data_IF_095741687168
#
_entry.id   IF_095741687168
#
_cell.length_a   1.000
_cell.length_b   1.000
_cell.length_c   1.000
_cell.angle_alpha   90.00
_cell.angle_beta   90.00
_cell.angle_gamma   90.00
#
_symmetry.space_group_name_H-M   'P 1'
#
loop_
_entity.id
_entity.type
_entity.pdbx_description
1 polymer ?
#
# COMPACT_ATOMS: atom_id res chain seq x y z
N UNK A 1 0.57 4.95 -16.48
CA UNK A 1 1.23 4.34 -16.36
C UNK A 1 1.22 2.87 -15.33
N UNK A 2 0.89 1.57 -15.66
CA UNK A 2 0.27 0.99 -14.66
C UNK A 2 1.71 0.03 -13.79
N UNK A 3 1.17 0.31 -12.74
CA UNK A 3 2.76 0.69 -11.57
C UNK A 3 2.72 -0.84 -11.35
N UNK A 4 2.09 -1.73 -11.22
CA UNK A 4 2.28 -3.03 -11.30
C UNK A 4 3.33 -3.99 -12.16
N UNK A 5 3.75 -3.21 -13.24
CA UNK A 5 5.08 -3.48 -13.93
C UNK A 5 5.66 -2.32 -13.48
N UNK A 6 5.65 -1.59 -12.21
CA UNK A 6 6.58 -0.84 -11.85
C UNK A 6 7.78 -1.97 -11.90
N UNK A 7 8.64 -1.17 -11.98
CA UNK A 7 10.52 -1.95 -10.99
C UNK A 7 10.79 -1.90 -10.03
N UNK A 8 9.58 -2.36 -9.18
CA UNK A 8 9.31 -2.56 -7.44
C UNK A 8 9.79 -3.96 -7.52
N UNK A 9 10.34 -4.43 -6.09
CA UNK A 9 9.98 -6.01 -5.55
C UNK A 9 8.62 -5.88 -4.75
N UNK A 10 7.88 -6.66 -5.06
CA UNK A 10 6.92 -7.50 -4.23
C UNK A 10 6.99 -8.34 -3.18
N UNK A 11 6.62 -7.99 -1.55
CA UNK A 11 6.99 -9.22 -0.99
C UNK A 11 5.41 -9.36 -0.06
N UNK A 12 5.16 -10.17 -0.68
CA UNK A 12 3.72 -10.89 -0.18
C UNK A 12 3.57 -12.16 0.89
N UNK A 13 2.73 -11.82 2.18
CA UNK A 13 2.56 -12.82 3.51
C UNK A 13 1.42 -13.18 3.58
N UNK A 14 0.96 -14.28 3.27
CA UNK A 14 -0.63 -14.89 3.34
C UNK A 14 -0.05 -16.46 4.12
N UNK A 15 -1.02 -15.56 5.27
CA UNK A 15 -1.58 -17.46 6.28
C UNK A 15 -2.58 -17.60 6.08
N UNK A 16 -2.59 -18.81 5.45
CA UNK A 16 -3.42 -20.15 5.47
C UNK A 16 -3.43 -21.14 6.42
N UNK A 17 -4.27 -21.72 6.68
CA UNK A 17 -4.49 -23.22 7.88
C UNK A 17 -3.21 -24.36 6.97
N UNK A 18 -2.78 -23.85 6.24
CA UNK A 18 -1.21 -24.86 6.02
C UNK A 18 -0.12 -24.04 6.49
N UNK A 19 -0.32 -22.71 6.47
CA UNK A 19 1.17 -22.34 7.81
C UNK A 19 1.64 -20.59 6.86
N UNK A 20 2.39 -20.45 7.06
CA UNK A 20 2.56 -18.99 6.05
C UNK A 20 3.32 -19.18 4.96
N UNK A 21 2.93 -18.56 3.69
CA UNK A 21 2.98 -18.38 2.70
C UNK A 21 3.76 -17.17 2.25
N UNK A 22 5.47 -17.07 1.39
CA UNK A 22 5.57 -15.83 1.13
C UNK A 22 5.87 -15.73 -0.28
N UNK A 23 5.20 -15.14 -0.78
CA UNK A 23 5.68 -14.89 -2.53
C UNK A 23 6.37 -13.61 -2.99
N UNK A 24 7.34 -13.96 -3.29
CA UNK A 24 8.01 -12.50 -4.11
C UNK A 24 8.16 -12.41 -5.51
N UNK A 25 7.75 -11.53 -5.86
CA UNK A 25 7.62 -10.88 -7.02
C UNK A 25 8.66 -10.07 -7.21
N UNK A 26 9.90 -10.58 -8.29
CA UNK A 26 11.08 -9.67 -7.88
C UNK A 26 11.12 -8.75 -9.32
N UNK A 27 11.83 -7.39 -8.89
CA UNK A 27 11.89 -6.45 -10.08
C UNK A 27 12.62 -7.15 -11.33
N UNK A 28 12.49 -6.23 -12.09
CA UNK A 28 13.37 -6.43 -13.58
C UNK A 28 14.84 -6.19 -12.95
N UNK A 29 15.55 -6.67 -13.20
CA UNK A 29 16.92 -6.72 -12.96
C UNK A 29 17.74 -6.74 -11.64
N UNK A 30 17.03 -7.64 -10.71
CA UNK A 30 16.97 -8.68 -9.67
C UNK A 30 17.56 -9.73 -9.91
N UNK A 31 18.52 -10.56 -8.69
CA UNK A 31 18.86 -11.55 -9.15
C UNK A 31 18.05 -12.34 -8.32
N UNK A 32 17.17 -13.34 -8.84
CA UNK A 32 16.47 -14.14 -8.40
C UNK A 32 17.36 -15.53 -7.70
N UNK A 33 16.89 -16.23 -6.71
CA UNK A 33 17.22 -17.23 -6.86
C UNK A 33 17.13 -18.33 -8.01
N UNK A 34 18.20 -19.49 -7.77
CA UNK A 34 18.01 -20.29 -9.31
C UNK A 34 16.79 -21.63 -9.24
N UNK A 35 15.97 -21.61 -7.81
CA UNK A 35 14.56 -22.36 -8.15
C UNK A 35 13.77 -21.57 -7.79
N UNK A 36 13.60 -20.19 -8.30
CA UNK A 36 13.10 -18.95 -7.89
C UNK A 36 11.53 -19.05 -9.13
N UNK A 37 11.48 -20.12 -9.95
CA UNK A 37 10.68 -19.67 -11.30
C UNK A 37 9.70 -20.62 -11.31
N UNK A 38 8.00 -20.50 -10.63
CA UNK A 38 7.13 -21.10 -10.80
C UNK A 38 6.20 -20.33 -12.38
N UNK A 39 5.81 -21.57 -13.43
CA UNK A 39 5.24 -21.46 -14.43
C UNK A 39 3.43 -20.95 -13.75
N UNK A 40 2.83 -20.39 -14.13
CA UNK A 40 1.44 -19.86 -14.28
C UNK A 40 0.58 -20.13 -15.29
N UNK A 41 1.38 -20.83 -16.06
CA UNK A 41 0.37 -20.96 -17.21
C UNK A 41 0.67 -20.72 -18.57
N UNK A 42 -0.13 -20.47 -19.44
CA UNK A 42 0.60 -19.98 -20.84
C UNK A 42 -0.17 -18.33 -20.96
N UNK A 43 0.76 -17.94 -21.96
CA UNK A 43 0.02 -16.51 -22.43
C UNK A 43 -1.17 -16.98 -23.21
N UNK A 44 -2.07 -15.69 -22.53
CA UNK A 44 -3.22 -15.24 -23.10
C UNK A 44 -3.53 -14.13 -23.74
N UNK A 45 -3.85 -13.73 -24.99
CA UNK A 45 -3.99 -12.52 -25.78
C UNK A 45 -4.38 -12.51 -26.58
N UNK A 46 -5.94 -11.69 -27.08
CA UNK A 46 -6.66 -11.30 -27.87
C UNK A 46 -6.23 -10.06 -28.43
N UNK A 47 -6.44 -9.83 -29.63
CA UNK A 47 -6.40 -8.30 -30.56
C UNK A 47 -8.55 -8.53 -30.53
N UNK A 48 -8.75 -7.55 -29.74
CA UNK A 48 -9.66 -6.93 -29.61
C UNK A 48 -10.25 -5.80 -30.39
N UNK A 49 -11.35 -5.27 -31.50
CA UNK A 49 -12.08 -4.20 -31.84
C UNK A 49 -12.12 -3.18 -30.34
N UNK A 50 -11.54 -2.52 -30.77
CA UNK A 50 -12.12 -0.86 -29.73
C UNK A 50 -13.54 -1.00 -29.63
N UNK A 51 -14.32 -1.41 -30.17
CA UNK A 51 -15.50 -0.95 -30.24
C UNK A 51 -16.65 -1.96 -29.40
N UNK A 52 -15.73 -2.92 -29.23
CA UNK A 52 -16.18 -4.03 -27.99
C UNK A 52 -16.33 -3.77 -27.20
N UNK A 53 -15.01 -2.89 -26.62
CA UNK A 53 -15.25 -2.06 -25.37
C UNK A 53 -15.98 -1.04 -24.67
N UNK A 54 -16.93 -1.40 -23.59
CA UNK A 54 -17.52 -0.58 -23.07
C UNK A 54 -16.89 1.39 -22.69
N UNK A 55 -16.77 2.02 -23.57
CA UNK A 55 -16.21 3.26 -23.27
C UNK A 55 -16.96 4.06 -22.76
N UNK A 56 -18.26 3.98 -22.68
CA UNK A 56 -19.47 4.71 -21.75
C UNK A 56 -19.03 4.23 -20.44
N UNK A 57 -18.37 2.97 -20.15
CA UNK A 57 -18.38 3.19 -18.70
C UNK A 57 -16.85 3.64 -17.94
N UNK A 58 -15.91 3.30 -18.53
CA UNK A 58 -14.37 3.53 -18.15
C UNK A 58 -13.48 3.42 -19.79
N UNK A 59 -12.73 4.77 -19.66
CA UNK A 59 -11.88 4.84 -20.60
C UNK A 59 -10.81 3.87 -20.96
N UNK A 60 -10.57 3.42 -21.97
CA UNK A 60 -9.50 2.70 -22.25
C UNK A 60 -7.84 3.11 -22.50
N UNK A 61 -6.85 2.25 -21.61
CA UNK A 61 -5.70 2.63 -21.01
C UNK A 61 -4.72 1.49 -21.11
N UNK A 62 -3.76 2.12 -21.83
CA UNK A 62 -2.75 0.66 -22.03
C UNK A 62 -2.13 0.50 -20.38
N UNK A 63 -1.94 -0.29 -19.97
CA UNK A 63 -1.38 -1.03 -18.95
C UNK A 63 -2.55 -1.51 -17.55
N UNK A 64 -3.36 -1.22 -18.03
CA UNK A 64 -4.98 -1.04 -17.20
C UNK A 64 -5.46 -2.31 -16.79
N UNK A 65 -5.96 -3.05 -16.08
CA UNK A 65 -6.71 -4.33 -15.72
C UNK A 65 -8.42 -4.17 -15.70
N UNK A 66 -9.40 -4.91 -16.49
CA UNK A 66 -10.33 -4.39 -16.41
C UNK A 66 -11.08 -5.61 -16.57
N UNK A 67 -12.33 -6.25 -15.70
CA UNK A 67 -13.30 -7.01 -15.57
C UNK A 67 -13.66 -7.29 -17.07
N UNK A 68 -13.69 -8.69 -17.35
CA UNK A 68 -13.86 -9.13 -18.71
C UNK A 68 -15.55 -8.29 -19.37
N UNK A 69 -16.63 -8.35 -18.25
CA UNK A 69 -17.59 -7.91 -18.67
C UNK A 69 -17.71 -6.68 -18.89
N UNK A 70 -16.64 -5.62 -19.64
CA UNK A 70 -16.49 -4.61 -20.41
C UNK A 70 -15.91 -4.77 -21.73
N UNK A 71 -16.08 -6.36 -21.99
CA UNK A 71 -16.21 -6.31 -23.56
C UNK A 71 -17.50 -6.76 -23.74
N UNK A 72 -18.02 -6.33 -24.54
CA UNK A 72 -19.41 -6.81 -25.43
C UNK A 72 -19.21 -8.21 -25.88
N UNK A 73 -18.69 -8.81 -25.51
CA UNK A 73 -18.28 -10.65 -25.88
C UNK A 73 -18.59 -11.40 -24.50
N UNK A 74 -19.49 -12.78 -24.90
CA UNK A 74 -19.87 -14.00 -24.49
C UNK A 74 -19.02 -14.82 -23.79
N UNK A 75 -17.50 -15.22 -25.04
CA UNK A 75 -16.78 -16.26 -24.42
C UNK A 75 -14.92 -15.29 -24.06
N UNK A 76 -15.31 -14.70 -23.33
CA UNK A 76 -13.55 -14.14 -22.98
C UNK A 76 -13.06 -15.13 -22.02
N UNK A 77 -11.55 -15.21 -22.27
CA UNK A 77 -11.01 -16.59 -21.51
C UNK A 77 -11.18 -16.77 -20.14
N UNK A 78 -11.36 -15.30 -19.50
CA UNK A 78 -10.86 -15.18 -17.89
C UNK A 78 -11.72 -13.86 -17.45
N UNK A 79 -11.85 -14.01 -16.14
CA UNK A 79 -12.64 -12.77 -15.57
C UNK A 79 -12.42 -11.59 -15.49
N UNK A 80 -10.98 -11.19 -15.98
CA UNK A 80 -10.25 -10.09 -16.44
C UNK A 80 -9.21 -10.24 -17.55
N UNK A 81 -9.14 -9.27 -17.98
CA UNK A 81 -8.11 -8.51 -18.94
C UNK A 81 -6.80 -7.24 -18.25
N UNK A 82 -5.95 -7.62 -18.74
CA UNK A 82 -5.02 -6.32 -18.99
C UNK A 82 -5.00 -5.74 -20.80
N UNK A 83 -4.62 -4.46 -20.84
CA UNK A 83 -4.57 -3.86 -21.93
C UNK A 83 -2.91 -3.81 -22.01
N UNK A 84 -2.13 -4.66 -23.32
CA UNK A 84 -1.08 -4.73 -23.29
C UNK A 84 -0.28 -3.93 -24.39
N UNK A 85 -1.22 -3.77 -25.48
CA UNK A 85 -1.38 -2.44 -26.37
C UNK A 85 -2.16 -2.04 -27.12
N UNK A 86 -2.08 -0.64 -27.41
CA UNK A 86 -3.17 0.20 -27.98
C UNK A 86 -3.16 0.34 -29.05
N UNK A 87 -4.00 0.39 -30.13
CA UNK A 87 -4.13 1.03 -31.23
C UNK A 87 -5.02 1.71 -31.84
N UNK A 88 -5.18 2.34 -32.78
CA UNK A 88 -6.46 3.32 -33.28
C UNK A 88 -7.53 2.40 -33.57
N UNK A 89 -7.85 1.15 -34.18
CA UNK A 89 -8.98 0.68 -34.04
C UNK A 89 -9.17 -0.59 -33.23
N UNK A 90 -8.06 -1.10 -32.69
CA UNK A 90 -7.74 -2.21 -32.08
C UNK A 90 -7.31 -2.17 -30.37
N UNK A 91 -6.93 -2.79 -29.80
CA UNK A 91 -6.14 -3.28 -28.81
C UNK A 91 -6.10 -4.80 -28.09
N UNK A 92 -5.18 -4.81 -27.74
CA UNK A 92 -4.79 -6.23 -27.15
C UNK A 92 -4.86 -6.53 -25.44
N UNK A 93 -5.95 -7.83 -25.40
CA UNK A 93 -6.27 -7.69 -23.85
C UNK A 93 -5.62 -9.24 -24.03
N UNK A 94 -5.05 -9.23 -22.62
CA UNK A 94 -3.89 -9.99 -22.31
C UNK A 94 -4.79 -11.27 -21.18
N UNK A 95 -5.12 -12.23 -20.97
CA UNK A 95 -6.27 -12.57 -19.80
C UNK A 95 -5.06 -14.08 -19.44
N UNK A 96 -4.13 -13.63 -19.45
CA UNK A 96 -3.15 -14.53 -18.86
C UNK A 96 -2.86 -14.37 -16.93
N UNK A 97 -2.49 -15.15 -16.28
CA UNK A 97 -2.30 -15.19 -14.83
C UNK A 97 -1.40 -13.85 -14.98
N UNK A 98 -1.64 -13.04 -13.97
CA UNK A 98 -1.28 -11.21 -13.36
C UNK A 98 0.25 -11.64 -13.65
N UNK A 99 0.70 -12.79 -12.77
CA UNK A 99 2.29 -12.92 -12.62
C UNK A 99 2.63 -13.61 -13.49
N UNK A 100 2.22 -13.91 -14.77
CA UNK A 100 2.62 -14.19 -16.12
C UNK A 100 3.73 -13.25 -16.75
N UNK A 101 5.13 -13.88 -17.30
CA UNK A 101 5.96 -12.84 -17.62
C UNK A 101 6.89 -12.37 -16.37
N UNK A 102 6.32 -12.64 -14.83
CA UNK A 102 7.08 -12.12 -13.43
C UNK A 102 8.25 -13.52 -13.59
N UNK A 103 9.07 -12.88 -12.73
CA UNK A 103 9.96 -13.96 -12.16
C UNK A 103 9.65 -13.63 -10.68
N UNK A 104 9.29 -15.04 -9.78
CA UNK A 104 8.81 -15.43 -8.48
C UNK A 104 8.92 -16.51 -7.85
N UNK A 105 8.77 -16.38 -6.56
CA UNK A 105 9.72 -17.43 -5.19
C UNK A 105 8.35 -17.52 -4.84
N UNK A 106 7.87 -18.76 -4.06
CA UNK A 106 7.09 -19.30 -3.01
C UNK A 106 8.16 -19.91 -2.05
N UNK A 107 8.44 -19.66 -0.99
CA UNK A 107 8.47 -19.82 0.17
C UNK A 107 7.14 -20.24 1.58
N UNK A 108 7.27 -21.47 2.01
CA UNK A 108 6.39 -22.12 2.81
C UNK A 108 6.79 -22.19 4.43
N UNK A 109 6.65 -22.00 5.16
CA UNK A 109 7.11 -22.25 6.64
C UNK A 109 5.54 -22.19 7.52
N UNK A 110 6.04 -22.41 8.99
CA UNK A 110 5.26 -22.41 9.56
C UNK A 110 4.90 -21.47 10.29
N UNK A 111 3.61 -21.39 10.21
CA UNK A 111 2.88 -19.77 10.71
C UNK A 111 2.95 -19.55 12.25
N UNK A 112 4.17 -18.45 12.26
CA UNK A 112 4.61 -17.50 13.88
C UNK A 112 3.87 -16.58 13.93
N UNK A 113 2.58 -17.44 14.26
CA UNK A 113 1.72 -15.70 14.42
C UNK A 113 0.67 -16.62 15.96
N UNK A 114 0.23 -15.61 16.51
CA UNK A 114 -0.20 -16.07 17.67
C UNK A 114 -1.90 -15.77 17.41
N UNK A 115 -2.32 -15.32 16.17
CA UNK A 115 -3.59 -15.51 15.32
C UNK A 115 -4.01 -16.60 14.72
N UNK A 116 -5.37 -16.97 14.43
CA UNK A 116 -5.49 -18.23 13.71
C UNK A 116 -5.54 -17.83 12.11
N UNK A 117 -4.95 -18.42 11.47
CA UNK A 117 -4.82 -18.24 10.40
C UNK A 117 -5.99 -19.06 9.41
N UNK A 118 -6.50 -18.16 8.57
CA UNK A 118 -8.12 -18.40 7.69
C UNK A 118 -8.13 -18.77 6.29
N UNK A 119 -6.89 -18.30 5.41
CA UNK A 119 -6.56 -17.84 4.32
C UNK A 119 -6.50 -19.04 3.48
N UNK A 120 -7.04 -19.22 2.15
CA UNK A 120 -6.78 -20.56 1.29
C UNK A 120 -5.34 -19.86 0.23
N UNK A 121 -4.42 -20.92 0.33
CA UNK A 121 -3.44 -21.19 0.16
C UNK A 121 -3.32 -20.74 -1.91
N UNK A 122 -4.73 -20.92 -2.67
CA UNK A 122 -4.91 -20.74 -3.81
C UNK A 122 -5.20 -19.48 -4.15
N UNK A 123 -5.37 -18.61 -3.02
CA UNK A 123 -5.88 -17.36 -3.11
C UNK A 123 -4.37 -16.21 -2.81
N UNK A 124 -3.49 -16.86 -2.64
CA UNK A 124 -2.40 -16.50 -2.43
C UNK A 124 -1.47 -15.75 -3.94
N UNK A 125 -2.09 -16.74 -4.88
CA UNK A 125 -1.33 -15.88 -6.81
C UNK A 125 -2.40 -14.76 -6.95
N UNK A 126 -3.84 -15.23 -6.76
CA UNK A 126 -4.23 -14.26 -6.81
C UNK A 126 -4.41 -12.21 -6.40
N UNK A 127 -3.85 -12.79 -5.07
CA UNK A 127 -3.85 -11.41 -4.33
C UNK A 127 -2.08 -11.83 -4.99
N UNK A 128 -1.49 -12.35 -5.46
CA UNK A 128 0.18 -11.54 -5.43
C UNK A 128 0.73 -10.93 -7.00
N UNK A 129 -0.98 -11.36 -7.65
CA UNK A 129 -0.88 -10.63 -8.95
C UNK A 129 -1.77 -9.37 -8.76
N UNK A 130 -3.08 -9.84 -8.58
CA UNK A 130 -3.85 -8.71 -8.82
C UNK A 130 -5.05 -9.30 -8.25
N UNK A 131 -5.95 -8.17 -7.68
CA UNK A 131 -7.42 -8.81 -6.85
C UNK A 131 -8.41 -8.41 -7.81
N UNK A 132 -9.36 -9.12 -7.81
CA UNK A 132 -10.37 -8.54 -9.15
C UNK A 132 -11.38 -7.89 -8.42
N UNK A 133 -11.48 -6.46 -8.57
CA UNK A 133 -12.51 -5.70 -7.73
C UNK A 133 -13.27 -5.14 -9.34
N UNK A 134 -14.49 -5.10 -9.50
CA UNK A 134 -15.36 -4.43 -10.79
C UNK A 134 -14.97 -3.13 -10.26
N UNK A 135 -14.29 -2.21 -10.32
CA UNK A 135 -14.34 -0.65 -10.43
C UNK A 135 -13.68 -0.28 -11.20
N UNK A 136 -13.95 1.28 -11.78
CA UNK A 136 -13.50 2.16 -12.81
C UNK A 136 -11.79 1.67 -12.45
N UNK A 137 -11.01 1.71 -14.05
CA UNK A 137 -9.80 2.01 -13.84
C UNK A 137 -9.47 3.01 -12.94
N UNK A 138 -7.93 3.48 -12.48
CA UNK A 138 -7.82 4.40 -11.76
C UNK A 138 -7.10 5.22 -12.99
N UNK A 139 -7.54 6.76 -13.46
CA UNK A 139 -6.57 7.41 -13.17
C UNK A 139 -5.74 8.34 -12.83
N UNK A 140 -4.38 8.00 -12.46
CA UNK A 140 -3.75 8.59 -11.68
C UNK A 140 -2.78 10.16 -11.70
N UNK A 141 -3.10 10.76 -13.19
CA UNK A 141 -2.74 11.99 -13.65
C UNK A 141 -4.33 12.66 -14.16
N UNK A 142 -5.89 12.51 -13.42
CA UNK A 142 -6.61 12.82 -12.97
C UNK A 142 -6.25 14.44 -12.61
N UNK A 143 -6.90 15.55 -13.16
CA UNK A 143 -6.94 16.46 -12.01
C UNK A 143 -7.55 16.71 -11.15
N UNK A 144 -8.46 16.09 -10.49
CA UNK A 144 -9.25 15.61 -9.05
C UNK A 144 -8.68 14.93 -8.39
N UNK A 145 -6.96 13.88 -8.78
CA UNK A 145 -7.02 13.16 -8.05
C UNK A 145 -6.59 12.87 -6.73
N UNK A 146 -6.22 14.21 -6.13
CA UNK A 146 -6.00 15.05 -4.67
C UNK A 146 -7.39 15.32 -4.20
N UNK A 147 -8.43 15.43 -4.69
CA UNK A 147 -9.45 16.40 -4.38
C UNK A 147 -10.18 14.98 -3.37
N UNK A 148 -10.73 15.74 -2.01
CA UNK A 148 -11.36 15.05 -0.74
C UNK A 148 -13.00 15.16 -1.13
N UNK A 149 -13.83 14.34 -0.46
CA UNK A 149 -14.90 15.03 -0.37
C UNK A 149 -15.29 15.97 0.60
N UNK A 150 -14.66 16.29 2.17
CA UNK A 150 -14.72 17.30 2.58
C UNK A 150 -12.97 18.16 2.57
N UNK A 151 -13.42 19.01 1.77
CA UNK A 151 -12.23 20.42 1.81
C UNK A 151 -11.63 20.92 3.02
N UNK A 152 -12.95 20.89 3.88
CA UNK A 152 -13.09 21.53 5.14
C UNK A 152 -11.19 21.97 5.64
N UNK A 153 -11.03 23.05 5.85
CA UNK A 153 -9.24 22.90 6.96
C UNK A 153 -9.28 21.45 7.90
N UNK A 154 -8.13 20.78 7.64
CA UNK A 154 -8.02 19.93 8.59
C UNK A 154 -7.73 20.12 9.97
N UNK A 155 -7.39 21.76 10.51
CA UNK A 155 -7.29 21.95 11.57
C UNK A 155 -8.57 22.11 12.37
N UNK A 156 -10.20 22.13 11.60
CA UNK A 156 -11.33 22.22 12.22
C UNK A 156 -11.63 20.59 12.15
N UNK A 157 -11.34 20.30 10.87
CA UNK A 157 -11.81 18.52 10.99
C UNK A 157 -11.54 17.97 12.38
N UNK A 158 -10.00 18.11 12.31
CA UNK A 158 -9.18 16.99 13.53
C UNK A 158 -9.14 18.21 14.98
N UNK A 159 -9.82 19.31 15.23
CA UNK A 159 -9.81 19.81 16.10
C UNK A 159 -10.25 18.88 17.48
N UNK A 160 -11.28 18.26 17.05
CA UNK A 160 -11.95 17.30 18.27
C UNK A 160 -10.94 15.52 18.11
N UNK A 161 -10.27 15.50 19.68
CA UNK A 161 -9.88 14.65 19.34
C UNK A 161 -10.57 12.72 19.40
N UNK A 162 -9.59 12.12 18.38
CA UNK A 162 -10.49 10.57 18.02
C UNK A 162 -9.67 9.89 18.77
N UNK A 163 -9.62 9.12 19.99
CA UNK A 163 -8.94 7.82 20.31
C UNK A 163 -9.67 6.79 19.82
N UNK A 164 -9.63 6.60 18.19
CA UNK A 164 -9.79 5.45 17.98
C UNK A 164 -8.91 4.78 17.23
N UNK A 165 -9.18 2.98 17.22
CA UNK A 165 -7.77 2.69 16.76
C UNK A 165 -8.41 2.57 14.81
N UNK A 166 -7.45 3.17 13.90
CA UNK A 166 -7.25 2.86 12.77
C UNK A 166 -7.50 1.44 11.84
N UNK A 167 -6.96 0.74 12.74
CA UNK A 167 -7.03 -1.18 12.29
C UNK A 167 -7.21 -1.85 13.03
N UNK A 168 -7.59 -3.12 13.06
CA UNK A 168 -7.69 -3.76 13.91
C UNK A 168 -6.77 -4.05 14.82
N UNK A 169 -6.90 -5.38 16.08
CA UNK A 169 -5.59 -5.04 17.23
C UNK A 169 -4.60 -5.97 16.34
N UNK A 170 -5.04 -7.09 15.57
CA UNK A 170 -3.94 -7.89 14.78
C UNK A 170 -3.59 -7.39 13.71
N UNK A 171 -3.87 -6.45 13.05
CA UNK A 171 -3.06 -5.50 11.95
C UNK A 171 -2.47 -5.04 13.06
N UNK A 172 -2.62 -4.02 13.89
CA UNK A 172 -2.18 -3.06 14.53
C UNK A 172 -0.37 -4.28 15.37
N UNK A 173 -0.55 -4.88 15.48
CA UNK A 173 0.49 -6.16 16.34
C UNK A 173 1.64 -6.29 15.18
N UNK A 174 0.87 -6.49 13.61
CA UNK A 174 1.72 -6.71 12.50
C UNK A 174 2.24 -5.63 11.95
N UNK A 175 1.82 -4.47 11.90
CA UNK A 175 2.55 -3.19 11.94
C UNK A 175 3.39 -3.26 12.94
N UNK A 176 3.40 -3.04 14.26
CA UNK A 176 4.73 -3.12 15.19
C UNK A 176 6.16 -4.23 15.07
N UNK A 177 5.36 -5.22 14.52
CA UNK A 177 6.17 -6.84 14.06
C UNK A 177 6.96 -6.15 12.92
N UNK A 178 6.27 -5.70 11.74
CA UNK A 178 7.22 -5.10 10.53
C UNK A 178 7.81 -4.14 11.22
N UNK A 179 7.63 -2.90 11.83
CA UNK A 179 8.33 -1.75 12.37
C UNK A 179 10.13 -2.31 13.36
N UNK A 180 9.48 -3.66 13.86
CA UNK A 180 10.67 -4.43 14.69
C UNK A 180 11.94 -4.86 13.65
N UNK A 181 11.34 -5.62 12.39
CA UNK A 181 12.17 -5.64 11.48
C UNK A 181 13.31 -5.10 10.35
N UNK A 182 12.00 -3.72 10.16
CA UNK A 182 12.58 -3.01 9.23
C UNK A 182 13.20 -1.68 9.72
N UNK A 183 13.08 -1.18 11.00
CA UNK A 183 13.93 0.10 11.41
C UNK A 183 14.80 -0.19 12.41
N UNK A 184 16.28 0.64 12.49
CA UNK A 184 17.20 0.70 13.01
C UNK A 184 16.87 0.31 14.41
N UNK A 185 17.55 -0.42 15.68
CA UNK A 185 17.25 -0.37 17.25
C UNK A 185 17.82 0.68 17.56
N UNK A 186 17.25 1.36 18.67
CA UNK A 186 17.64 2.81 19.66
C UNK A 186 17.18 4.07 17.90
N UNK A 187 16.83 4.00 17.23
CA UNK A 187 16.69 4.86 15.83
C UNK A 187 15.67 6.19 16.74
N UNK A 188 16.61 7.17 16.17
CA UNK A 188 15.76 8.26 16.85
C UNK A 188 14.39 8.49 15.30
N UNK A 189 13.22 8.22 15.66
CA UNK A 189 12.50 8.43 14.95
C UNK A 189 11.06 9.50 14.46
N UNK A 190 10.76 10.13 13.72
CA UNK A 190 10.21 10.85 13.45
C UNK A 190 8.37 10.09 13.12
N UNK A 191 7.79 10.36 14.05
CA UNK A 191 6.25 9.28 13.43
C UNK A 191 5.22 11.07 12.70
N UNK A 192 5.13 10.58 11.48
CA UNK A 192 4.20 11.48 10.41
C UNK A 192 3.01 11.05 11.04
N UNK A 193 1.99 12.53 10.96
CA UNK A 193 0.56 12.47 10.97
C UNK A 193 0.32 11.63 12.77
N UNK A 194 1.12 11.74 13.63
CA UNK A 194 1.08 11.31 15.07
C UNK A 194 -0.44 11.19 15.73
N UNK A 195 -0.86 10.34 16.39
CA UNK A 195 -1.94 10.54 16.94
C UNK A 195 -1.80 9.77 18.34
N UNK A 196 -2.43 9.29 18.77
CA UNK A 196 -2.56 8.56 20.59
C UNK A 196 -1.79 7.43 20.23
N UNK A 197 -1.38 6.87 19.42
CA UNK A 197 -0.57 5.82 19.06
C UNK A 197 0.10 5.60 17.71
N UNK A 198 1.61 5.22 18.23
CA UNK A 198 2.12 5.01 17.27
C UNK A 198 3.26 3.71 16.58
N UNK A 199 1.80 2.98 16.81
CA UNK A 199 2.55 1.35 17.19
C UNK A 199 3.87 0.91 16.89
N UNK A 200 5.02 1.93 17.41
CA UNK A 200 6.44 1.55 17.22
C UNK A 200 7.19 0.22 18.34
N UNK A 201 8.14 -0.05 17.82
CA UNK A 201 8.13 -1.34 18.70
C UNK A 201 8.94 -1.15 19.81
N UNK A 202 9.31 -1.72 21.33
CA UNK A 202 9.97 -1.34 22.50
C UNK A 202 11.69 -1.19 21.65
N UNK A 203 12.24 -1.40 20.95
CA UNK A 203 13.52 -1.14 19.88
C UNK A 203 13.56 -0.04 19.85
N UNK A 204 12.86 1.11 19.54
CA UNK A 204 12.07 2.12 19.86
C UNK A 204 11.88 3.03 21.07
N UNK A 205 13.26 3.63 21.90
CA UNK A 205 12.93 3.74 23.24
C UNK A 205 11.97 5.43 23.08
N UNK A 206 11.78 5.84 22.31
CA UNK A 206 11.06 7.06 22.33
C UNK A 206 10.94 7.95 20.74
N UNK A 207 9.53 8.43 20.46
CA UNK A 207 9.71 8.84 19.17
C UNK A 207 9.52 10.54 19.13
N UNK A 208 9.78 11.32 18.06
CA UNK A 208 8.71 12.78 17.83
C UNK A 208 7.98 12.28 16.98
N UNK A 209 6.65 12.71 17.36
CA UNK A 209 5.35 12.80 17.00
C UNK A 209 5.16 14.62 16.29
N UNK A 210 4.96 14.29 15.04
CA UNK A 210 4.40 15.52 13.97
C UNK A 210 2.78 15.37 13.98
N UNK A 211 1.70 16.25 14.45
CA UNK A 211 0.10 15.33 14.27
C UNK A 211 -0.60 16.93 14.14
N UNK A 212 -1.94 16.66 14.21
CA UNK A 212 -3.17 17.86 14.14
C UNK A 212 -3.18 17.95 15.39
N UNK A 213 -3.43 16.99 16.54
CA UNK A 213 -4.28 16.64 17.80
C UNK A 213 -2.85 16.66 18.44
N UNK A 214 -2.79 17.98 19.87
CA UNK A 214 -2.06 18.04 21.02
C UNK A 214 -2.48 17.22 21.87
N UNK A 215 -3.76 16.79 22.07
CA UNK A 215 -4.69 16.10 23.19
C UNK A 215 -4.44 14.72 22.84
N UNK A 216 -4.52 14.14 21.47
CA UNK A 216 -4.23 13.30 21.10
C UNK A 216 -2.78 12.39 21.42
N UNK A 217 -2.01 13.35 20.84
CA UNK A 217 -0.30 13.04 21.06
C UNK A 217 -0.25 13.25 22.21
N UNK A 218 -0.86 13.70 23.08
CA UNK A 218 -0.20 13.87 24.53
C UNK A 218 -0.59 12.49 25.54
N UNK A 219 -1.67 11.93 24.68
CA UNK A 219 -1.98 10.29 25.77
C UNK A 219 -0.87 9.17 25.04
N UNK A 220 -0.07 9.88 23.82
CA UNK A 220 0.73 8.57 23.35
C UNK A 220 1.83 8.35 23.77
N UNK A 221 2.41 7.37 24.62
CA UNK A 221 3.08 6.85 25.83
C UNK A 221 4.53 6.68 25.01
N UNK A 222 4.59 6.61 23.50
CA UNK A 222 5.75 6.62 22.28
C UNK A 222 6.50 7.96 22.15
N UNK A 223 5.70 8.73 22.38
CA UNK A 223 6.21 10.09 21.58
C UNK A 223 7.03 10.96 23.03
N UNK A 224 8.05 11.22 23.07
CA UNK A 224 9.19 11.96 23.49
C UNK A 224 8.76 13.57 23.48
N UNK A 225 8.54 13.85 22.18
CA UNK A 225 8.21 15.23 21.47
C UNK A 225 7.39 14.94 20.86
N UNK A 226 6.63 16.29 20.76
CA UNK A 226 5.08 16.53 20.07
C UNK A 226 5.27 17.63 19.11
N UNK A 227 5.16 17.89 17.64
CA UNK A 227 4.97 19.07 17.09
C UNK A 227 3.62 19.58 16.86
N UNK A 228 2.94 19.74 16.61
CA UNK A 228 1.57 19.91 16.04
C UNK A 228 1.89 21.14 14.47
N UNK A 229 1.10 20.46 14.03
CA UNK A 229 1.61 20.55 12.45
C UNK A 229 0.46 20.11 11.27
N UNK A 230 0.30 21.30 10.30
CA UNK A 230 -0.79 20.50 8.87
C UNK A 230 0.34 20.21 8.14
N UNK A 231 0.07 18.77 7.21
CA UNK A 231 1.41 18.53 6.08
C UNK A 231 0.73 19.10 4.84
N UNK A 232 -1.27 19.34 4.71
CA UNK A 232 -1.96 19.83 4.06
C UNK A 232 -1.33 21.08 3.76
N UNK A 233 -1.58 22.29 4.87
CA UNK A 233 -1.47 23.38 4.68
C UNK A 233 0.05 24.09 4.49
N UNK A 234 1.20 23.27 5.35
CA UNK A 234 2.48 23.36 4.80
C UNK A 234 3.18 22.04 4.83
N UNK A 235 3.35 21.88 3.65
CA UNK A 235 4.39 20.30 3.76
C UNK A 235 5.52 20.46 3.97
N UNK A 236 6.33 21.75 4.69
CA UNK A 236 7.57 21.65 4.97
C UNK A 236 7.87 21.09 6.26
N UNK A 237 8.48 20.13 6.76
CA UNK A 237 8.77 19.81 8.13
C UNK A 237 9.69 20.89 8.97
N UNK A 238 9.12 21.12 9.85
CA UNK A 238 9.78 21.89 11.02
C UNK A 238 11.12 21.69 11.77
N UNK A 239 11.97 20.56 10.84
CA UNK A 239 13.24 19.94 11.16
C UNK A 239 14.27 20.30 10.51
N UNK A 240 15.18 20.25 11.16
CA UNK A 240 16.48 20.04 10.32
C UNK A 240 17.02 18.95 9.57
N UNK A 241 17.98 19.43 8.65
CA UNK A 241 18.11 18.30 7.16
C UNK A 241 18.94 16.78 8.53
N UNK A 242 19.08 15.83 7.66
CA UNK A 242 19.54 14.65 8.30
C UNK A 242 19.29 14.81 10.30
N UNK A 243 18.21 14.90 10.55
CA UNK A 243 18.01 14.85 12.37
C UNK A 243 17.74 13.48 12.48
N UNK A 244 16.99 12.64 11.65
CA UNK A 244 15.92 11.55 11.98
C UNK A 244 17.18 10.37 11.53
N UNK A 245 17.22 9.11 11.99
CA UNK A 245 17.38 8.20 10.95
C UNK A 245 16.25 6.87 10.39
N UNK A 246 14.94 7.27 11.30
CA UNK A 246 13.76 7.05 10.13
C UNK A 246 12.50 7.96 10.25
N UNK A 247 11.55 7.76 9.16
CA UNK A 247 10.59 8.42 9.36
C UNK A 247 9.52 7.35 9.16
N UNK A 248 8.70 7.39 10.03
CA UNK A 248 7.34 6.44 9.82
C UNK A 248 6.00 7.30 9.15
N UNK A 249 4.58 6.69 8.48
CA UNK A 249 3.48 7.38 8.25
C UNK A 249 2.75 6.32 8.55
N UNK A 250 1.68 5.98 9.46
CA UNK A 250 1.36 4.57 9.83
C UNK A 250 -0.05 5.31 9.77
N UNK A 251 -1.17 4.10 8.49
CA UNK A 251 -2.21 4.25 8.32
C UNK A 251 -2.91 5.43 8.00
N UNK A 252 -1.99 6.36 7.51
CA UNK A 252 -2.32 8.18 7.58
C UNK A 252 -1.72 8.82 5.90
N UNK A 253 -0.92 8.16 5.03
CA UNK A 253 -0.61 9.02 3.68
C UNK A 253 -1.69 8.97 2.97
N UNK A 254 -3.04 8.40 2.91
CA UNK A 254 -3.97 8.72 1.96
C UNK A 254 -4.33 9.72 2.33
N UNK A 255 -4.48 10.66 3.14
CA UNK A 255 -5.07 12.16 3.56
C UNK A 255 -3.96 13.01 2.74
N UNK A 256 -2.86 12.61 2.39
CA UNK A 256 -1.67 13.78 2.22
C UNK A 256 -2.47 14.23 0.84
N UNK A 257 -2.57 15.57 0.05
CA UNK A 257 -3.09 16.56 -0.71
C UNK A 257 -1.71 16.69 -1.63
N UNK A 258 -0.37 16.29 -1.12
CA UNK A 258 1.08 16.97 -1.29
C UNK A 258 1.70 15.83 -1.08
N UNK A 259 1.46 14.82 -1.55
CA UNK A 259 2.37 13.76 -0.81
C UNK A 259 3.99 13.57 -1.72
N UNK A 260 4.04 14.31 -3.22
CA UNK A 260 5.67 14.29 -3.47
C UNK A 260 5.96 15.58 -2.48
N UNK A 261 5.72 16.18 -1.86
CA UNK A 261 6.60 17.14 -1.30
C UNK A 261 7.00 16.52 0.01
N UNK A 262 5.74 15.99 0.73
CA UNK A 262 5.95 15.31 2.01
C UNK A 262 7.14 14.03 1.90
N UNK A 263 7.16 13.37 1.04
CA UNK A 263 8.09 12.69 0.37
C UNK A 263 9.65 12.93 0.64
N UNK A 264 9.49 14.10 -0.42
CA UNK A 264 10.85 15.16 -0.33
C UNK A 264 10.96 15.90 1.08
N UNK A 265 10.59 15.87 1.64
CA UNK A 265 10.81 16.35 3.12
C UNK A 265 11.38 15.55 4.16
N UNK A 266 10.41 14.11 3.81
CA UNK A 266 10.79 13.04 4.71
C UNK A 266 11.81 12.58 4.49
N UNK A 267 12.40 12.84 3.34
CA UNK A 267 14.21 12.29 2.80
C UNK A 267 14.77 13.56 3.31
N UNK A 268 14.79 14.92 3.35
CA UNK A 268 15.76 15.73 3.56
C UNK A 268 16.17 15.86 5.01
N UNK A 269 14.97 15.62 6.22
CA UNK A 269 14.77 15.24 7.93
C UNK A 269 15.66 14.09 7.57
N UNK A 270 15.59 12.78 6.79
CA UNK A 270 16.54 11.93 7.63
C UNK A 270 18.27 11.59 7.08
N UNK A 271 18.75 11.12 7.86
CA UNK A 271 20.19 11.02 7.67
C UNK A 271 20.52 9.89 6.02
N UNK A 272 21.53 10.33 5.61
CA UNK A 272 22.20 9.02 4.85
C UNK A 272 22.41 7.67 5.33
N UNK A 273 21.52 6.89 4.88
CA UNK A 273 20.96 5.26 5.40
C UNK A 273 19.73 5.52 6.23
N UNK A 274 19.07 6.43 6.40
CA UNK A 274 17.92 6.19 7.28
C UNK A 274 17.02 5.74 6.44
N UNK A 275 15.77 5.48 6.68
CA UNK A 275 14.65 4.85 6.35
C UNK A 275 13.28 5.60 6.29
N UNK A 276 12.57 5.57 5.33
CA UNK A 276 10.83 6.50 5.15
C UNK A 276 10.06 4.84 4.57
N UNK A 277 9.37 5.02 5.94
CA UNK A 277 8.66 3.66 6.02
C UNK A 277 6.77 3.98 5.84
N UNK A 278 6.42 3.38 5.48
CA UNK A 278 4.71 4.16 4.97
C UNK A 278 3.99 2.61 5.18
N UNK A 279 3.01 2.90 6.53
CA UNK A 279 2.35 1.55 6.36
C UNK A 279 0.76 1.89 6.00
N UNK A 280 0.09 1.04 5.63
CA UNK A 280 -1.19 1.49 5.03
C UNK A 280 -2.13 0.31 5.04
N UNK A 281 -3.56 0.82 5.25
CA UNK A 281 -4.55 -0.87 5.07
C UNK A 281 -5.72 -0.18 4.34
N UNK A 282 -6.98 -1.19 4.50
CA UNK A 282 -7.76 -1.09 3.84
C UNK A 282 -9.01 -0.09 4.34
N UNK A 283 -8.76 0.72 5.49
CA UNK A 283 -9.47 1.24 6.54
C UNK A 283 -8.85 2.61 6.24
N UNK A 284 -9.67 3.35 6.16
CA UNK A 284 -9.54 4.61 6.32
C UNK A 284 -10.76 5.91 6.17
N UNK A 285 -10.57 7.17 6.38
CA UNK A 285 -11.70 7.77 6.74
C UNK A 285 -12.43 8.49 5.36
N UNK A 286 -13.65 8.30 5.07
CA UNK A 286 -13.89 8.17 3.47
C UNK A 286 -14.01 10.08 3.41
N UNK A 287 -14.43 11.08 4.03
CA UNK A 287 -14.92 12.59 3.81
C UNK A 287 -12.66 12.99 3.32
N UNK A 288 -11.43 12.22 4.20
CA UNK A 288 -10.81 13.03 3.99
C UNK A 288 -9.52 12.50 3.66
N UNK A 289 -10.17 11.33 2.47
CA UNK A 289 -9.17 10.57 2.23
C UNK A 289 -9.66 11.50 0.79
N UNK A 290 -8.35 11.34 -0.07
CA UNK A 290 -8.20 11.33 -1.08
C UNK A 290 -8.63 11.00 -2.59
N UNK A 291 -9.39 11.52 -3.66
CA UNK A 291 -9.99 10.50 -4.55
C UNK A 291 -9.63 9.14 -5.39
N UNK A 292 -8.29 9.50 -5.66
CA UNK A 292 -7.12 8.85 -5.96
C UNK A 292 -6.82 7.37 -5.34
N UNK A 293 -7.45 7.86 -3.95
CA UNK A 293 -6.84 6.54 -3.21
C UNK A 293 -7.72 5.62 -3.13
N UNK A 294 -9.12 6.21 -3.35
CA UNK A 294 -10.22 5.14 -3.24
C UNK A 294 -10.48 4.22 -4.97
N UNK A 295 -10.14 4.91 -5.76
CA UNK A 295 -9.96 4.60 -7.46
C UNK A 295 -8.67 3.08 -7.02
N UNK A 296 -7.70 2.93 -6.12
CA UNK A 296 -6.66 2.13 -6.27
C UNK A 296 -6.83 0.81 -5.70
N UNK A 297 -6.85 -0.06 -6.60
CA UNK A 297 -6.27 -1.54 -5.98
C UNK A 297 -5.44 -1.70 -4.43
N UNK A 298 -5.29 -2.38 -4.10
CA UNK A 298 -4.13 -2.36 -2.59
C UNK A 298 -2.92 -2.32 -2.98
N UNK A 299 -2.75 -3.32 -4.37
CA UNK A 299 -1.36 -3.60 -4.60
C UNK A 299 -0.77 -2.31 -5.49
N UNK A 300 -1.64 -1.62 -6.39
CA UNK A 300 -1.58 0.08 -6.83
C UNK A 300 -1.15 0.79 -5.56
N UNK A 301 -1.81 1.01 -4.61
CA UNK A 301 -1.22 1.68 -3.20
C UNK A 301 0.15 2.10 -3.18
N UNK A 302 0.38 0.72 -2.54
CA UNK A 302 1.37 0.34 -2.53
C UNK A 302 2.72 0.43 -3.69
N UNK A 303 2.01 0.32 -4.99
CA UNK A 303 2.77 0.98 -5.76
C UNK A 303 2.98 2.52 -6.58
N UNK A 304 2.47 2.82 -5.89
CA UNK A 304 1.95 4.93 -6.34
C UNK A 304 2.97 5.00 -5.27
N UNK A 305 2.85 4.38 -3.85
CA UNK A 305 3.32 4.99 -2.70
C UNK A 305 4.97 5.01 -2.98
N UNK A 306 5.30 3.44 -3.29
CA UNK A 306 6.36 3.22 -3.93
C UNK A 306 7.08 3.87 -4.96
N UNK A 307 6.69 4.50 -6.07
CA UNK A 307 6.71 4.97 -7.25
C UNK A 307 7.15 6.38 -6.90
N UNK A 308 6.56 7.58 -6.02
CA UNK A 308 7.16 8.35 -4.74
C UNK A 308 8.33 8.33 -4.33
N UNK A 309 8.17 7.37 -3.45
CA UNK A 309 9.33 7.55 -2.81
C UNK A 309 10.38 6.97 -4.18
N UNK A 310 11.23 6.14 -5.02
CA UNK A 310 11.50 6.06 -5.88
C UNK A 310 11.88 7.25 -6.58
N UNK A 311 11.32 8.29 -6.79
CA UNK A 311 11.09 9.53 -7.53
C UNK A 311 11.82 10.53 -7.08
N UNK A 312 11.40 10.13 -5.60
CA UNK A 312 11.99 11.31 -4.38
C UNK A 312 13.53 10.99 -4.59
N UNK A 313 13.92 9.93 -4.90
CA UNK A 313 15.77 9.09 -5.24
C UNK A 313 16.00 8.19 -4.40
N UNK A 314 14.96 7.96 -3.29
CA UNK A 314 15.84 6.95 -2.30
C UNK A 314 15.74 5.65 -3.04
N UNK A 315 16.60 4.69 -2.52
CA UNK A 315 17.28 3.38 -2.72
C UNK A 315 16.85 2.17 -2.11
N UNK A 316 16.57 0.69 -2.98
CA UNK A 316 16.40 0.06 -1.73
C UNK A 316 14.44 -0.04 -1.29
N UNK A 317 14.36 0.31 -2.53
CA UNK A 317 12.49 0.57 -2.39
C UNK A 317 12.05 -0.72 -2.44
N UNK A 318 11.16 -1.06 -1.29
CA UNK A 318 10.70 -2.65 -0.61
C UNK A 318 9.20 -2.31 -0.99
N UNK A 319 8.19 -3.29 -1.28
CA UNK A 319 6.89 -2.87 -0.49
C UNK A 319 6.72 -4.53 -0.15
N UNK A 320 5.73 -4.22 0.92
CA UNK A 320 5.26 -5.54 1.88
C UNK A 320 3.82 -5.94 2.01
N UNK A 321 3.10 -7.03 1.81
CA UNK A 321 1.56 -7.01 1.74
C UNK A 321 1.54 -8.07 2.98
N UNK A 322 0.98 -8.56 4.09
CA UNK A 322 0.57 -9.21 4.66
C UNK A 322 -1.30 -9.41 5.22
N UNK A 323 -1.87 -10.60 5.11
CA UNK A 323 -3.35 -11.29 5.06
C UNK A 323 -3.58 -11.90 5.30
N UNK A 324 -4.71 -12.92 5.10
CA UNK A 324 -5.17 -14.20 5.79
C UNK A 324 -5.61 -14.50 7.52
N UNK A 325 -5.12 -13.52 8.04
CA UNK A 325 -5.01 -13.60 9.46
C UNK A 325 -7.14 -13.58 9.78
N UNK A 326 -7.14 -13.77 11.25
CA UNK A 326 -8.59 -13.99 11.24
C UNK A 326 -8.94 -12.68 12.39
N UNK A 327 -9.50 -12.03 11.85
CA UNK A 327 -10.37 -10.47 12.74
C UNK A 327 -10.43 -11.43 14.21
N UNK A 328 -10.16 -10.35 15.10
CA UNK A 328 -10.51 -10.40 16.53
C UNK A 328 -12.00 -9.96 16.66
N UNK A 329 -12.37 -10.84 17.46
CA UNK A 329 -13.97 -11.04 17.83
C UNK A 329 -14.55 -9.64 18.63
N UNK A 330 -13.73 -8.96 19.30
CA UNK A 330 -14.12 -7.49 19.88
C UNK A 330 -13.99 -6.46 18.91
N UNK A 331 -13.68 -6.63 17.31
CA UNK A 331 -13.29 -5.61 16.65
C UNK A 331 -14.72 -5.00 16.31
N UNK A 332 -14.65 -4.11 16.05
CA UNK A 332 -16.46 -3.07 15.44
C UNK A 332 -17.01 -3.73 14.35
N UNK A 333 -16.11 -4.34 13.39
CA UNK A 333 -16.37 -5.15 12.02
C UNK A 333 -16.51 -6.73 12.20
N UNK A 334 -16.12 -7.37 13.23
CA UNK A 334 -16.35 -8.66 13.41
C UNK A 334 -17.58 -9.19 13.06
N UNK A 335 -18.60 -8.51 12.96
CA UNK A 335 -19.57 -9.45 12.14
C UNK A 335 -20.10 -8.90 10.21
N UNK A 336 -19.24 -8.56 10.21
CA UNK A 336 -19.14 -7.69 8.28
C UNK A 336 -17.80 -8.96 7.65
N UNK A 337 -16.71 -8.84 8.41
CA UNK A 337 -15.37 -9.13 7.57
C UNK A 337 -14.93 -10.40 8.42
N UNK A 338 -14.68 -11.58 8.70
CA UNK A 338 -13.64 -12.19 9.40
C UNK A 338 -12.17 -12.32 9.10
N UNK A 339 -11.80 -11.69 8.10
CA UNK A 339 -10.28 -11.37 8.01
C UNK A 339 -10.13 -10.32 8.50
N UNK A 340 -8.57 -10.36 9.37
CA UNK A 340 -8.38 -9.30 9.97
C UNK A 340 -8.09 -8.15 8.86
N UNK A 341 -7.80 -6.84 9.10
CA UNK A 341 -7.54 -5.83 8.29
C UNK A 341 -5.73 -6.11 7.62
N UNK A 342 -6.17 -6.11 6.06
CA UNK A 342 -4.66 -6.11 5.70
C UNK A 342 -3.44 -5.34 6.47
N UNK A 343 -2.06 -5.69 6.30
CA UNK A 343 -1.16 -4.84 6.26
C UNK A 343 -0.61 -4.66 4.82
N UNK A 344 -0.32 -3.10 4.42
CA UNK A 344 0.39 -2.85 3.24
C UNK A 344 1.37 -1.92 3.85
N UNK A 345 2.58 -2.14 3.27
CA UNK A 345 3.61 -1.45 3.51
C UNK A 345 4.41 -0.71 2.21
N UNK A 346 5.27 0.47 2.39
CA UNK A 346 6.11 0.48 1.63
C UNK A 346 7.86 1.40 2.03
N UNK A 347 8.50 1.21 1.74
CA UNK A 347 9.98 2.03 2.32
C UNK A 347 11.17 2.02 0.89
N UNK A 348 11.42 3.03 1.44
CA UNK A 348 12.85 2.90 0.85
C UNK A 348 13.82 3.56 1.18
N UNK A 349 15.92 3.49 1.54
CA UNK A 349 16.49 4.06 2.40
C UNK A 349 17.39 5.36 1.72
N UNK A 350 17.00 6.43 2.50
CA UNK A 350 18.04 7.56 2.15
C UNK A 350 19.38 7.12 1.37
N UNK A 351 19.35 8.14 0.25
CA UNK A 351 21.09 8.03 -0.14
C UNK A 351 22.08 8.55 0.53
#
# INVERSE_FOLDING_TARGET
>A
MNLLHSALRFRVNYFSDLGRHQVVIWAPGDTPPVDAQVDVGPKIEHEVPNEVFRHNIAPLKLGRFYPSQLLQADDAPGPMFRVTKLGETSFVANFSHPLQGRIFSIDSGKADVSTEPIGKVTQLLEWSGMETQMQTPTDFSAPDAFARDDETPDTEFYAQPRKITHVDAVCARRIQALYRTVLPENARVLDLMASWRSHLPDTVPLAVGLGMNAEEMADNPQLAERVVHDLNADPQLPFADASFDAVVCTVSFEYLTQPQKIVAEAKRVLKPGGMFVVTLSNRYFPPKVIKLWTQLHPMERMSWVGSLIKQAGFKRVETYLERGLKRPKDDRYADRYVESDPLFATWGVAP
#
